data_IF_777366995785
#
_entry.id   IF_777366995785
#
_cell.length_a   1.000
_cell.length_b   1.000
_cell.length_c   1.000
_cell.angle_alpha   90.00
_cell.angle_beta   90.00
_cell.angle_gamma   90.00
#
_symmetry.space_group_name_H-M   'P 1'
#
loop_
_entity.id
_entity.type
_entity.pdbx_description
1 polymer ?
#
# COMPACT_ATOMS: atom_id res chain seq x y z
N UNK A 1 -12.75 -3.78 9.68
CA UNK A 1 -11.77 -2.73 9.64
C UNK A 1 -10.83 -3.43 8.27
N UNK A 2 -10.12 -2.25 7.83
CA UNK A 2 -9.14 -3.37 6.62
C UNK A 2 -8.38 -2.78 7.12
N UNK A 3 -7.17 -4.42 7.06
CA UNK A 3 -5.88 -4.47 7.34
C UNK A 3 -4.88 -4.53 6.55
N UNK A 4 -4.18 -3.77 6.31
CA UNK A 4 -2.75 -3.56 5.31
C UNK A 4 -1.29 -3.70 6.37
N UNK A 5 -0.97 -4.23 5.00
CA UNK A 5 1.42 -4.82 5.86
C UNK A 5 1.52 -4.01 4.74
N UNK A 6 2.45 -3.47 4.62
CA UNK A 6 3.68 -3.17 3.71
C UNK A 6 5.02 -3.53 4.27
N UNK A 7 5.87 -4.38 3.05
CA UNK A 7 6.51 -4.86 3.35
C UNK A 7 7.80 -4.40 3.41
N UNK A 8 8.91 -4.91 4.39
CA UNK A 8 10.37 -3.73 4.33
C UNK A 8 10.76 -3.49 2.89
N UNK A 9 11.44 -2.31 2.71
CA UNK A 9 12.12 -2.12 0.92
C UNK A 9 13.54 -3.30 0.90
N UNK A 10 13.94 -3.80 1.71
CA UNK A 10 14.90 -4.84 0.99
C UNK A 10 14.41 -6.26 1.18
N UNK A 11 15.42 -7.06 0.48
CA UNK A 11 15.16 -8.58 0.08
C UNK A 11 15.34 -9.09 1.30
N UNK A 12 14.72 -9.98 1.96
CA UNK A 12 14.76 -10.51 3.64
C UNK A 12 14.54 -12.01 3.29
N UNK A 13 15.67 -12.68 3.65
CA UNK A 13 15.65 -14.27 3.99
C UNK A 13 14.09 -15.13 4.72
N UNK A 14 13.34 -15.81 4.18
CA UNK A 14 12.21 -16.49 4.66
C UNK A 14 10.85 -15.49 4.66
N UNK A 15 11.17 -14.33 3.49
CA UNK A 15 9.98 -13.17 3.30
C UNK A 15 8.57 -14.26 3.30
N UNK A 16 8.81 -15.07 2.23
CA UNK A 16 7.51 -16.00 1.62
C UNK A 16 6.39 -16.61 3.12
N UNK A 17 7.47 -17.38 3.89
CA UNK A 17 6.80 -17.60 5.23
C UNK A 17 6.28 -16.58 6.36
N UNK A 18 6.81 -15.31 6.23
CA UNK A 18 6.36 -14.29 6.54
C UNK A 18 5.17 -13.90 5.90
N UNK A 19 4.96 -13.53 4.66
CA UNK A 19 3.68 -12.87 3.91
C UNK A 19 2.58 -14.21 4.17
N UNK A 20 3.12 -15.21 4.63
CA UNK A 20 1.98 -16.41 4.69
C UNK A 20 1.36 -15.96 6.02
N UNK A 21 2.17 -16.43 6.88
CA UNK A 21 1.89 -15.82 8.53
C UNK A 21 1.15 -14.11 8.59
N UNK A 22 1.41 -13.38 7.69
CA UNK A 22 0.45 -11.68 7.82
C UNK A 22 -1.06 -12.21 7.47
N UNK A 23 -1.38 -12.63 5.92
CA UNK A 23 -2.39 -13.02 5.83
C UNK A 23 -3.27 -14.03 6.08
N UNK A 24 -2.54 -14.88 7.04
CA UNK A 24 -2.85 -16.19 7.79
C UNK A 24 -3.66 -15.05 9.40
N UNK A 25 -2.65 -14.35 9.71
CA UNK A 25 -3.17 -13.59 10.62
C UNK A 25 -4.27 -11.99 10.64
N UNK A 26 -5.00 -12.35 9.56
CA UNK A 26 -5.79 -11.45 9.42
C UNK A 26 -5.67 -10.96 8.69
N UNK A 27 -4.64 -10.16 7.96
CA UNK A 27 -3.87 -9.13 7.36
C UNK A 27 -4.97 -9.27 5.66
N UNK A 28 -6.02 -8.40 5.23
CA UNK A 28 -6.84 -8.63 4.07
C UNK A 28 -5.74 -8.33 2.74
N UNK A 29 -4.61 -7.45 2.81
CA UNK A 29 -3.79 -6.94 1.54
C UNK A 29 -2.27 -6.79 2.21
N UNK A 30 -1.54 -7.34 1.42
CA UNK A 30 0.00 -7.20 1.59
C UNK A 30 0.30 -5.99 0.20
N UNK A 31 0.83 -4.85 0.85
CA UNK A 31 1.39 -4.18 -0.23
C UNK A 31 3.15 -4.93 -0.18
N UNK A 32 3.61 -5.12 -1.36
CA UNK A 32 4.36 -5.59 -1.64
C UNK A 32 5.73 -4.28 -2.40
N UNK A 33 6.33 -3.94 -1.80
CA UNK A 33 7.14 -2.29 -1.49
C UNK A 33 8.66 -3.10 -1.34
N UNK A 34 9.61 -3.24 -2.88
CA UNK A 34 10.63 -3.76 -3.04
C UNK A 34 11.75 -2.81 -3.62
N UNK A 35 11.49 -1.44 -3.25
CA UNK A 35 12.85 -0.63 -4.27
C UNK A 35 14.47 -0.77 -4.23
N UNK A 36 14.31 -1.81 -3.09
CA UNK A 36 16.15 -2.15 -3.27
C UNK A 36 16.33 -3.38 -3.60
N UNK A 37 15.09 -4.62 -4.19
CA UNK A 37 15.31 -5.93 -4.49
C UNK A 37 15.20 -5.60 -6.18
N UNK A 38 15.62 -6.89 -6.77
CA UNK A 38 15.20 -7.27 -8.27
C UNK A 38 14.07 -7.83 -8.50
N UNK A 39 13.55 -7.32 -9.58
CA UNK A 39 12.52 -8.38 -10.04
C UNK A 39 12.70 -9.57 -9.75
N UNK A 40 13.48 -10.15 -10.36
CA UNK A 40 14.01 -12.02 -10.16
C UNK A 40 13.85 -12.33 -8.75
N UNK A 41 14.17 -11.34 -7.68
CA UNK A 41 14.20 -11.26 -6.04
C UNK A 41 11.99 -11.66 -5.95
N UNK A 42 11.25 -10.26 -6.54
CA UNK A 42 10.43 -10.57 -6.51
C UNK A 42 9.40 -11.30 -7.34
N UNK A 43 9.88 -11.66 -8.27
CA UNK A 43 9.23 -13.01 -9.02
C UNK A 43 9.23 -14.24 -8.22
N UNK A 44 10.50 -14.75 -7.82
CA UNK A 44 11.02 -15.35 -6.58
C UNK A 44 10.02 -16.04 -5.31
N UNK A 45 9.65 -14.55 -4.70
CA UNK A 45 8.73 -14.62 -3.52
C UNK A 45 7.10 -14.56 -4.02
N UNK A 46 6.35 -13.97 -5.05
CA UNK A 46 5.51 -14.50 -5.70
C UNK A 46 5.00 -15.53 -6.01
N UNK A 47 5.97 -16.10 -6.67
CA UNK A 47 6.06 -17.74 -7.23
C UNK A 47 5.85 -18.57 -6.33
N UNK A 48 6.63 -18.20 -5.16
CA UNK A 48 6.39 -19.11 -3.56
C UNK A 48 5.19 -19.41 -2.91
N UNK A 49 3.94 -17.91 -3.60
CA UNK A 49 3.12 -17.86 -2.90
C UNK A 49 1.68 -18.69 -3.39
N UNK A 50 0.52 -18.70 -2.95
CA UNK A 50 -0.68 -19.75 -3.66
C UNK A 50 -0.92 -18.80 -4.55
N UNK A 51 -2.38 -18.91 -5.40
CA UNK A 51 -3.21 -18.33 -6.26
C UNK A 51 -3.81 -17.24 -5.01
N UNK A 52 -4.51 -17.68 -4.37
CA UNK A 52 -5.44 -16.85 -3.70
C UNK A 52 -4.43 -15.82 -2.66
N UNK A 53 -3.36 -16.59 -2.10
CA UNK A 53 -2.56 -15.94 -1.58
C UNK A 53 -1.98 -14.13 -2.43
N UNK A 54 -1.41 -14.66 -3.64
CA UNK A 54 -0.77 -13.68 -4.82
C UNK A 54 -2.51 -12.65 -4.92
N UNK A 55 -4.04 -13.30 -4.95
CA UNK A 55 -4.90 -11.77 -5.25
C UNK A 55 -5.17 -11.03 -3.80
N UNK A 56 -4.32 -11.45 -3.26
CA UNK A 56 -4.40 -10.14 -2.13
C UNK A 56 -2.78 -9.31 -1.65
N UNK A 57 -2.08 -9.39 -3.08
CA UNK A 57 -1.18 -8.41 -3.23
C UNK A 57 -1.27 -7.47 -3.86
N UNK A 58 -0.72 -6.37 -3.26
CA UNK A 58 -0.64 -4.89 -4.68
C UNK A 58 0.83 -4.72 -4.33
N UNK A 59 1.78 -4.72 -5.52
CA UNK A 59 2.72 -3.84 -6.28
C UNK A 59 2.83 -2.70 -6.13
N UNK A 60 4.46 -2.06 -6.08
CA UNK A 60 4.45 -0.91 -5.68
C UNK A 60 5.83 -0.67 -6.91
N UNK A 61 6.62 -1.61 -7.00
CA UNK A 61 7.11 -1.87 -7.84
C UNK A 61 7.53 -2.73 -9.38
N UNK A 62 7.71 -2.74 -10.75
CA UNK A 62 7.48 -3.73 -10.88
C UNK A 62 6.23 -4.47 -11.72
N UNK A 63 5.36 -3.37 -12.44
CA UNK A 63 4.24 -3.59 -12.62
C UNK A 63 3.55 -5.03 -13.79
N UNK A 64 4.30 -5.05 -14.22
CA UNK A 64 4.48 -6.32 -14.94
C UNK A 64 4.04 -7.60 -14.48
N UNK A 65 4.43 -7.58 -12.93
CA UNK A 65 4.08 -8.34 -11.73
C UNK A 65 2.72 -8.70 -12.16
N UNK A 66 2.22 -7.53 -11.84
CA UNK A 66 0.54 -7.62 -11.51
C UNK A 66 -0.04 -8.74 -12.68
N UNK A 67 0.37 -8.96 -14.04
CA UNK A 67 -0.58 -9.43 -14.75
C UNK A 67 0.42 -10.92 -14.76
N UNK A 68 1.89 -10.74 -14.70
CA UNK A 68 2.24 -12.36 -14.26
C UNK A 68 2.14 -13.06 -13.40
N UNK A 69 1.47 -12.95 -12.50
CA UNK A 69 0.89 -13.44 -11.04
C UNK A 69 -0.65 -13.26 -10.68
N UNK A 70 -1.36 -12.31 -11.62
CA UNK A 70 -2.43 -12.24 -11.59
C UNK A 70 -2.78 -11.52 -10.13
N UNK A 71 -2.18 -10.14 -9.44
CA UNK A 71 -1.94 -9.80 -8.14
C UNK A 71 -3.36 -8.71 -8.30
N UNK A 72 -3.42 -8.52 -7.11
CA UNK A 72 -4.50 -7.96 -6.60
C UNK A 72 -4.77 -6.21 -6.84
N UNK A 73 -3.93 -5.82 -7.36
CA UNK A 73 -3.15 -4.87 -7.95
C UNK A 73 -2.10 -3.97 -8.02
N UNK A 74 -1.93 -2.37 -8.28
CA UNK A 74 -0.93 -1.88 -7.91
C UNK A 74 -0.87 -0.45 -7.62
N UNK A 75 0.14 0.38 -6.72
CA UNK A 75 -0.13 0.89 -6.05
C UNK A 75 0.65 2.22 -6.87
N UNK A 76 0.19 3.33 -7.09
CA UNK A 76 0.15 4.67 -8.20
C UNK A 76 2.06 5.41 -7.30
N UNK A 77 2.56 5.35 -8.15
CA UNK A 77 3.78 6.29 -7.45
C UNK A 77 4.22 7.31 -8.57
N UNK A 78 5.40 8.26 -8.13
CA UNK A 78 5.69 9.03 -9.27
C UNK A 78 6.45 8.66 -10.71
N UNK A 79 6.77 7.17 -10.63
CA UNK A 79 7.24 6.41 -12.23
C UNK A 79 6.11 5.87 -12.72
N UNK A 80 4.61 6.17 -12.57
CA UNK A 80 3.61 5.18 -13.15
C UNK A 80 2.98 6.86 -13.47
N UNK A 81 2.82 7.12 -14.51
CA UNK A 81 2.43 8.18 -15.41
C UNK A 81 0.94 7.92 -15.86
N UNK A 82 0.43 6.64 -15.98
CA UNK A 82 -0.54 6.07 -16.76
C UNK A 82 -0.58 4.57 -16.44
N UNK A 83 -1.69 3.92 -16.10
CA UNK A 83 -1.68 2.78 -16.17
C UNK A 83 -2.47 2.02 -17.88
N UNK A 84 -2.07 0.89 -18.26
CA UNK A 84 -2.91 0.55 -19.59
C UNK A 84 -4.62 0.66 -19.40
N UNK A 85 -5.03 0.83 -20.78
CA UNK A 85 -6.40 1.40 -20.91
C UNK A 85 -7.17 -0.11 -20.65
N UNK A 86 -6.50 -1.44 -20.58
CA UNK A 86 -7.24 -2.68 -19.72
C UNK A 86 -6.77 -3.19 -18.53
N UNK A 87 -6.10 -1.78 -17.63
CA UNK A 87 -5.91 -2.52 -16.42
C UNK A 87 -7.31 -2.54 -15.72
N UNK A 88 -7.55 -3.63 -15.28
CA UNK A 88 -8.23 -3.94 -14.37
C UNK A 88 -8.48 -4.12 -12.93
N UNK A 89 -7.33 -4.10 -12.12
CA UNK A 89 -6.86 -4.16 -10.95
C UNK A 89 -7.28 -3.00 -9.91
N UNK A 90 -7.13 -3.20 -9.05
CA UNK A 90 -7.23 -2.20 -7.51
C UNK A 90 -5.84 -1.67 -7.66
N UNK A 91 -6.19 -0.01 -7.78
CA UNK A 91 -5.44 0.92 -7.50
C UNK A 91 -5.50 2.05 -6.46
N UNK A 92 -4.04 1.93 -6.18
CA UNK A 92 -3.72 2.54 -4.89
C UNK A 92 -2.53 3.80 -5.07
N UNK A 93 -3.05 4.72 -4.29
CA UNK A 93 -2.07 5.84 -4.30
C UNK A 93 -1.55 6.36 -2.36
N UNK A 94 -0.14 6.82 -2.21
CA UNK A 94 -0.30 7.39 -1.17
C UNK A 94 -0.51 9.02 -1.44
N UNK A 95 -0.87 9.67 -0.18
CA UNK A 95 -1.22 11.47 -0.36
C UNK A 95 -0.99 11.36 1.01
N UNK A 96 -0.21 12.85 1.01
CA UNK A 96 0.97 13.65 2.26
C UNK A 96 0.20 14.88 2.52
N UNK A 97 -1.22 15.08 1.72
CA UNK A 97 -1.67 16.37 2.30
C UNK A 97 -3.47 15.96 2.14
N UNK A 98 -4.53 16.78 2.73
CA UNK A 98 -5.74 16.40 2.51
C UNK A 98 -6.22 17.15 0.68
N UNK A 99 -5.58 17.81 0.29
CA UNK A 99 -5.74 18.59 -1.06
C UNK A 99 -5.49 16.95 -1.87
N UNK A 100 -3.93 16.21 -1.49
CA UNK A 100 -4.22 15.33 -2.50
C UNK A 100 -5.52 13.99 -2.32
N UNK A 101 -5.39 14.22 -0.94
CA UNK A 101 -7.01 13.03 -0.63
C UNK A 101 -8.30 13.04 -1.92
N UNK A 102 -8.12 15.14 -1.50
CA UNK A 102 -9.34 15.18 -2.53
C UNK A 102 -9.29 15.00 -3.96
N UNK A 103 -8.00 15.56 -4.54
CA UNK A 103 -7.64 15.53 -5.95
C UNK A 103 -7.87 13.97 -6.48
N UNK A 104 -6.94 12.86 -5.29
CA UNK A 104 -6.75 11.32 -6.12
C UNK A 104 -7.83 10.53 -5.76
N UNK A 105 -8.57 10.72 -4.64
CA UNK A 105 -9.34 10.04 -4.04
C UNK A 105 -10.58 9.01 -5.35
N UNK A 106 -11.33 9.95 -6.29
CA UNK A 106 -11.92 9.58 -7.35
C UNK A 106 -10.90 8.58 -8.21
N UNK A 107 -10.17 8.53 -8.45
CA UNK A 107 -8.80 7.96 -9.24
C UNK A 107 -8.16 6.50 -8.51
N UNK A 108 -8.93 6.13 -7.44
CA UNK A 108 -8.25 4.95 -6.82
C UNK A 108 -9.54 4.14 -5.49
N UNK A 109 -9.35 3.34 -5.47
CA UNK A 109 -9.73 2.36 -4.98
C UNK A 109 -10.01 2.71 -3.25
N UNK A 110 -8.28 2.60 -2.76
CA UNK A 110 -8.15 3.56 -1.79
C UNK A 110 -6.99 4.10 -1.76
N UNK A 111 -6.60 5.19 -0.50
CA UNK A 111 -5.41 5.11 -0.47
C UNK A 111 -5.15 5.75 0.71
N UNK A 112 -3.21 5.78 0.83
CA UNK A 112 -2.74 6.09 2.45
C UNK A 112 -2.51 7.41 2.57
N UNK A 113 -3.15 7.62 4.02
CA UNK A 113 -2.79 9.24 4.26
C UNK A 113 -1.70 9.04 5.19
N UNK A 114 -0.21 9.68 4.98
CA UNK A 114 0.77 9.72 5.80
C UNK A 114 1.72 11.15 5.54
N UNK A 115 2.22 11.32 6.93
CA UNK A 115 2.22 10.38 8.22
C UNK A 115 0.97 10.57 8.93
N UNK A 116 0.43 10.11 9.48
CA UNK A 116 -0.74 10.89 10.35
C UNK A 116 0.08 10.62 11.84
N UNK A 117 0.61 10.06 12.44
CA UNK A 117 1.61 10.27 13.91
C UNK A 117 3.17 10.22 13.29
N UNK A 118 3.44 10.78 14.30
CA UNK A 118 5.02 10.57 14.02
C UNK A 118 5.52 9.19 14.20
N UNK A 119 6.40 9.10 13.15
CA UNK A 119 7.35 8.24 12.66
C UNK A 119 8.18 7.54 13.42
N UNK A 120 8.15 5.76 14.05
CA UNK A 120 8.31 5.38 14.79
C UNK A 120 9.80 4.47 14.31
N UNK A 121 9.84 4.27 13.41
CA UNK A 121 10.97 4.19 12.50
C UNK A 121 11.91 4.75 11.56
N UNK A 122 11.65 6.41 11.28
CA UNK A 122 12.40 6.92 11.55
C UNK A 122 12.54 8.05 11.69
N UNK A 123 13.94 8.75 12.27
CA UNK A 123 13.79 9.81 12.72
C UNK A 123 13.61 11.05 11.76
N UNK A 124 12.91 12.14 12.64
CA UNK A 124 12.62 13.42 11.82
C UNK A 124 10.88 13.02 10.84
N UNK A 125 10.62 11.86 10.81
CA UNK A 125 9.02 12.31 9.91
C UNK A 125 8.06 12.51 11.36
N UNK A 126 7.36 13.57 11.76
CA UNK A 126 6.74 14.06 12.38
C UNK A 126 5.29 13.77 11.61
N UNK A 127 4.47 13.92 12.33
CA UNK A 127 2.88 14.06 11.73
C UNK A 127 2.43 15.45 10.77
N UNK A 128 2.11 15.22 10.11
CA UNK A 128 1.48 16.11 9.25
C UNK A 128 0.16 17.12 9.58
N UNK A 129 -0.09 16.45 10.36
CA UNK A 129 -1.81 16.85 10.02
C UNK A 129 -2.10 16.83 12.20
N UNK A 130 -2.82 18.04 12.64
CA UNK A 130 -3.58 18.26 13.65
C UNK A 130 -4.16 16.70 13.76
N UNK A 131 -4.95 16.55 15.32
CA UNK A 131 -5.98 16.08 15.35
C UNK A 131 -7.56 16.68 14.94
N UNK A 132 -7.45 17.51 15.33
CA UNK A 132 -8.55 18.87 14.79
C UNK A 132 -9.23 18.95 13.04
N UNK A 133 -7.88 18.83 12.47
CA UNK A 133 -8.04 19.24 10.67
C UNK A 133 -8.04 17.63 10.73
N UNK A 134 -7.69 16.51 10.95
CA UNK A 134 -8.26 15.13 10.60
C UNK A 134 -9.95 15.00 11.10
N UNK A 135 -10.06 15.39 12.42
CA UNK A 135 -11.98 15.40 12.52
C UNK A 135 -12.55 16.53 11.69
N UNK A 136 -12.31 17.52 11.15
CA UNK A 136 -12.95 18.12 10.15
C UNK A 136 -12.99 17.80 9.02
N UNK A 137 -11.64 16.76 8.39
CA UNK A 137 -11.84 15.98 7.24
C UNK A 137 -12.56 14.90 6.77
N UNK A 138 -12.74 14.44 8.57
CA UNK A 138 -13.90 13.19 8.46
C UNK A 138 -15.39 13.87 8.54
N UNK A 139 -15.80 14.96 8.91
CA UNK A 139 -17.01 14.99 9.23
C UNK A 139 -16.91 16.01 7.96
N UNK A 140 -16.20 16.11 7.39
CA UNK A 140 -16.72 16.58 5.45
C UNK A 140 -16.81 15.47 4.60
N UNK A 141 -16.85 14.43 5.12
CA UNK A 141 -16.12 13.27 3.91
C UNK A 141 -15.02 13.37 3.12
N UNK A 142 -14.09 14.26 3.36
CA UNK A 142 -12.24 14.23 2.68
C UNK A 142 -12.33 12.56 3.32
N UNK A 143 -12.10 12.19 4.54
CA UNK A 143 -11.65 10.83 5.13
C UNK A 143 -12.78 10.43 5.20
N UNK A 144 -12.70 8.90 4.69
CA UNK A 144 -13.85 7.96 4.56
C UNK A 144 -13.11 6.49 4.78
N UNK A 145 -14.18 5.61 4.46
CA UNK A 145 -13.42 4.07 4.90
C UNK A 145 -12.45 3.86 3.34
N UNK A 146 -12.50 4.71 2.05
CA UNK A 146 -10.84 4.51 1.42
C UNK A 146 -9.65 5.39 1.62
N UNK A 147 -9.90 6.03 2.89
CA UNK A 147 -8.62 6.54 3.58
C UNK A 147 -7.72 5.87 4.62
N UNK A 148 -6.89 5.04 4.09
CA UNK A 148 -5.78 4.28 5.12
C UNK A 148 -4.84 5.23 5.86
N UNK A 149 -5.25 5.57 7.60
CA UNK A 149 -4.09 5.92 8.35
C UNK A 149 -2.27 5.23 7.70
N UNK A 150 -1.63 5.82 7.52
CA UNK A 150 -0.41 5.04 7.54
C UNK A 150 0.81 6.19 8.27
N UNK A 151 1.66 5.21 8.85
CA UNK A 151 2.81 6.30 9.97
C UNK A 151 2.58 6.42 11.14
N UNK A 152 2.85 5.84 12.19
CA UNK A 152 3.25 5.96 13.80
C UNK A 152 2.15 5.12 14.10
N UNK A 153 1.11 4.72 13.32
CA UNK A 153 0.02 3.94 13.71
C UNK A 153 0.51 2.34 14.52
N UNK A 154 0.04 2.24 15.76
CA UNK A 154 0.27 1.20 16.95
C UNK A 154 -1.08 0.80 17.43
N UNK A 155 -1.07 -0.53 17.16
CA UNK A 155 -2.12 -1.30 18.62
C UNK A 155 -2.51 -0.83 19.58
#
# INVERSE_FOLDING_TARGET
MLKIAITLPDAISGEVATLRRLLADGFDIVHLRKPNATIDYCRQLLGGLSVAERSRIVVHDYYSLYREFALRGVHLNRNIASLPSDYCGSRTRSCHSLEEVVRYKAEVDYLFLSPIFDSISKAGYHSAFSHDELCQAARKGIIDSRVIALGGVTS
#
